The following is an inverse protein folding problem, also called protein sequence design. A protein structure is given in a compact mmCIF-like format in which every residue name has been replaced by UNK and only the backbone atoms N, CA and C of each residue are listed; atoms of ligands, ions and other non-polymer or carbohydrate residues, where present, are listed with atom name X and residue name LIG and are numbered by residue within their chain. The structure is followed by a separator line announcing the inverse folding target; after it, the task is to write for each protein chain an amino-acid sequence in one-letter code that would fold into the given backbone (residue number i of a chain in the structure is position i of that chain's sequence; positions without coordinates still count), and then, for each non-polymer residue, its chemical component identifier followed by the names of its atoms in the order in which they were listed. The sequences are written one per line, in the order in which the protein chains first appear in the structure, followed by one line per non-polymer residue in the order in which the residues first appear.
data_IF_872592677517
#
_entry.id   IF_872592677517
#
_cell.length_a   1.000
_cell.length_b   1.000
_cell.length_c   1.000
_cell.angle_alpha   90.00
_cell.angle_beta   90.00
_cell.angle_gamma   90.00
#
_symmetry.space_group_name_H-M   'P 1'
#
loop_
_entity.id
_entity.type
_entity.pdbx_description
1 polymer ?
#
# COMPACT_ATOMS: atom_id res chain seq x y z
N UNK A 1 -45.04 -4.57 3.38
CA UNK A 1 -43.81 -3.48 2.97
C UNK A 1 -44.12 -2.38 4.01
N UNK A 2 -44.85 -1.59 4.95
CA UNK A 2 -44.72 -1.00 5.74
C UNK A 2 -43.48 -0.96 7.21
N UNK A 3 -43.45 -2.43 7.62
CA UNK A 3 -43.08 -2.59 8.54
C UNK A 3 -41.62 -3.19 7.87
N UNK A 4 -41.32 -3.28 6.88
CA UNK A 4 -39.72 -3.83 6.13
C UNK A 4 -39.28 -2.28 6.58
N UNK A 5 -39.51 -0.99 6.37
CA UNK A 5 -38.89 0.18 6.33
C UNK A 5 -37.99 0.60 8.40
N UNK A 6 -39.62 -0.01 8.80
CA UNK A 6 -38.50 0.14 10.37
C UNK A 6 -38.13 -0.99 10.99
N UNK A 7 -37.87 -2.00 10.57
CA UNK A 7 -36.80 -2.61 10.61
C UNK A 7 -35.61 -2.50 10.11
N UNK A 8 -35.90 -1.66 9.02
CA UNK A 8 -34.38 -1.47 8.61
C UNK A 8 -33.56 -0.50 9.16
N UNK A 9 -34.62 0.58 9.37
CA UNK A 9 -33.84 1.91 9.95
C UNK A 9 -34.06 1.46 11.68
N UNK A 10 -34.28 0.31 12.53
CA UNK A 10 -33.76 -0.17 13.72
C UNK A 10 -32.66 -0.91 14.01
N UNK A 11 -32.35 -1.84 12.61
CA UNK A 11 -31.13 -1.94 11.89
C UNK A 11 -30.06 -0.76 11.82
N UNK A 12 -30.26 -0.21 11.38
CA UNK A 12 -29.57 1.14 10.94
C UNK A 12 -29.01 1.71 12.29
N UNK A 13 -29.93 1.88 13.25
CA UNK A 13 -29.84 3.08 14.99
C UNK A 13 -29.14 1.91 15.69
N UNK A 14 -29.17 0.82 15.73
CA UNK A 14 -28.80 -0.29 16.44
C UNK A 14 -26.99 -0.42 16.15
N UNK A 15 -27.08 -0.53 14.70
CA UNK A 15 -25.79 -0.28 13.94
C UNK A 15 -24.05 0.89 14.20
N UNK A 16 -25.31 1.69 14.62
CA UNK A 16 -24.64 3.49 15.19
C UNK A 16 -24.38 3.35 15.89
N UNK A 17 -25.13 2.91 17.27
CA UNK A 17 -25.00 2.64 18.53
C UNK A 17 -23.90 1.67 19.14
N UNK A 18 -23.48 1.01 18.02
CA UNK A 18 -22.61 0.36 18.64
C UNK A 18 -20.79 0.66 17.91
N UNK A 19 -20.92 1.97 17.20
CA UNK A 19 -19.80 2.79 16.22
C UNK A 19 -19.67 3.54 17.48
N UNK A 20 -20.85 4.39 18.08
CA UNK A 20 -20.17 5.24 19.32
C UNK A 20 -19.41 4.63 20.22
N UNK A 21 -18.24 4.45 19.95
CA UNK A 21 -16.85 4.10 20.81
C UNK A 21 -17.26 5.29 21.85
N UNK A 22 -17.78 5.15 23.01
CA UNK A 22 -17.36 5.67 24.06
C UNK A 22 -16.19 6.42 24.24
N UNK A 23 -16.33 7.84 24.81
CA UNK A 23 -14.78 8.97 25.00
C UNK A 23 -14.06 7.91 25.58
N UNK A 24 -13.05 7.42 24.89
CA UNK A 24 -11.36 7.08 25.54
C UNK A 24 -11.51 7.54 27.13
N UNK A 25 -11.35 6.69 28.13
CA UNK A 25 -11.20 7.39 29.32
C UNK A 25 -9.91 8.33 29.36
N UNK A 26 -9.93 9.20 30.08
CA UNK A 26 -8.43 10.02 29.62
C UNK A 26 -7.49 9.54 31.08
N UNK A 27 -6.75 9.05 31.00
CA UNK A 27 -5.39 8.42 31.64
C UNK A 27 -5.16 8.87 32.95
N UNK A 28 -5.36 10.70 32.51
CA UNK A 28 -4.80 11.60 33.89
C UNK A 28 -5.81 11.49 35.01
N UNK A 29 -7.19 10.90 34.80
CA UNK A 29 -7.94 10.69 35.78
C UNK A 29 -7.31 9.58 37.02
N UNK A 30 -6.73 9.63 38.56
CA UNK A 30 -6.21 8.66 39.10
C UNK A 30 -7.52 7.69 39.06
N UNK A 31 -8.54 7.83 39.44
CA UNK A 31 -9.60 6.82 39.40
C UNK A 31 -9.90 5.69 38.26
N UNK A 32 -9.23 6.19 37.02
CA UNK A 32 -9.49 5.84 36.18
C UNK A 32 -8.75 4.16 36.18
N UNK A 33 -9.12 3.15 35.56
CA UNK A 33 -8.02 2.06 35.00
C UNK A 33 -8.39 2.35 33.33
N UNK A 34 -7.12 2.03 32.78
CA UNK A 34 -6.96 2.53 31.45
C UNK A 34 -5.74 1.23 31.33
N UNK A 35 -6.07 0.58 29.88
CA UNK A 35 -4.92 -0.83 29.68
C UNK A 35 -3.61 0.15 29.45
N UNK A 36 -2.59 -0.67 29.83
CA UNK A 36 -1.35 -0.27 30.02
C UNK A 36 -1.07 0.28 28.25
N UNK A 37 -0.21 1.05 28.43
CA UNK A 37 0.41 1.68 26.44
C UNK A 37 1.54 0.78 26.84
N UNK A 38 1.40 0.02 25.58
CA UNK A 38 2.45 -0.92 24.99
C UNK A 38 2.80 -0.12 24.20
N UNK A 39 4.26 0.31 24.46
CA UNK A 39 5.29 0.79 23.29
C UNK A 39 5.70 -0.30 22.43
N UNK A 40 5.33 -0.34 20.94
CA UNK A 40 6.04 -0.70 19.65
C UNK A 40 6.79 0.27 19.02
N UNK A 41 8.02 -0.19 18.84
CA UNK A 41 9.31 0.49 17.79
C UNK A 41 8.37 0.76 16.39
N UNK A 42 8.82 1.91 15.81
CA UNK A 42 8.38 1.88 14.35
C UNK A 42 9.62 1.38 13.50
N UNK A 43 10.53 0.91 14.37
CA UNK A 43 11.74 0.08 13.19
C UNK A 43 11.47 -1.65 13.91
N UNK A 44 10.14 -2.05 14.22
CA UNK A 44 9.85 -3.03 14.51
C UNK A 44 9.59 -3.84 13.18
N UNK A 45 10.30 -5.04 12.69
CA UNK A 45 10.22 -5.60 11.81
C UNK A 45 10.86 -4.52 10.66
N UNK A 46 11.85 -3.63 11.04
CA UNK A 46 12.40 -2.88 9.99
C UNK A 46 13.74 -3.80 9.10
N UNK A 47 13.93 -4.13 8.07
CA UNK A 47 15.25 -5.02 7.64
C UNK A 47 16.16 -3.89 7.19
N UNK A 48 17.02 -4.38 7.39
CA UNK A 48 17.96 -3.54 6.50
C UNK A 48 18.18 -3.36 5.21
N UNK A 49 17.92 -2.39 4.14
CA UNK A 49 18.29 -2.56 3.15
C UNK A 49 19.78 -3.45 2.77
N UNK A 50 19.67 -4.42 2.03
CA UNK A 50 20.85 -4.94 1.25
C UNK A 50 21.52 -4.18 0.38
N UNK A 51 22.26 -3.71 0.77
CA UNK A 51 22.70 -2.50 -0.61
C UNK A 51 22.99 -3.51 -2.05
N UNK A 52 22.44 -3.64 -2.41
CA UNK A 52 22.98 -4.63 -4.12
C UNK A 52 24.28 -3.93 -4.06
N UNK A 53 24.84 -5.07 -4.35
CA UNK A 53 26.79 -4.77 -4.77
C UNK A 53 26.58 -3.23 -5.65
N UNK A 54 27.16 -2.42 -4.54
CA UNK A 54 27.74 -1.05 -5.26
C UNK A 54 28.74 -0.90 -6.34
N UNK A 55 28.13 -0.65 -7.28
CA UNK A 55 28.67 -0.28 -8.10
C UNK A 55 29.19 1.29 -8.19
N UNK A 56 30.40 1.78 -8.96
CA UNK A 56 30.58 3.34 -9.43
C UNK A 56 29.67 3.92 -9.80
N UNK A 57 29.35 5.01 -9.17
CA UNK A 57 27.79 5.85 -10.18
C UNK A 57 28.44 6.06 -11.32
N UNK A 58 29.59 5.95 -11.62
CA UNK A 58 29.72 6.27 -13.45
C UNK A 58 29.32 5.54 -14.15
N UNK A 59 30.07 3.99 -14.05
CA UNK A 59 29.42 3.15 -14.78
C UNK A 59 27.61 2.98 -14.49
N UNK A 60 27.21 3.08 -13.33
CA UNK A 60 25.83 2.99 -13.64
C UNK A 60 25.20 4.10 -15.20
N UNK A 61 25.85 5.28 -14.69
CA UNK A 61 25.76 6.46 -16.04
C UNK A 61 25.27 5.75 -17.20
N UNK A 62 26.75 5.55 -17.33
CA UNK A 62 27.41 4.82 -18.80
C UNK A 62 26.42 3.48 -19.49
N UNK A 63 26.30 2.86 -18.57
CA UNK A 63 25.34 1.50 -18.63
C UNK A 63 23.51 2.12 -19.00
N UNK A 64 23.12 3.11 -18.10
CA UNK A 64 21.68 4.14 -19.00
C UNK A 64 22.37 4.41 -19.94
N UNK A 65 23.23 5.51 -20.51
CA UNK A 65 23.48 5.77 -22.07
C UNK A 65 23.47 4.54 -22.46
N UNK A 66 23.90 3.71 -22.61
CA UNK A 66 24.10 2.67 -23.73
C UNK A 66 22.85 2.25 -23.77
N UNK A 67 22.07 2.35 -22.96
CA UNK A 67 20.58 1.21 -23.17
C UNK A 67 19.61 2.61 -24.02
N UNK A 68 20.28 3.27 -23.94
CA UNK A 68 19.13 4.61 -24.00
C UNK A 68 18.28 5.25 -23.28
N UNK A 69 18.88 5.30 -22.04
CA UNK A 69 17.74 5.90 -20.78
C UNK A 69 16.30 5.22 -20.67
N UNK A 70 16.09 6.23 -19.80
CA UNK A 70 14.82 5.20 -19.35
C UNK A 70 13.81 4.70 -20.67
N UNK A 71 13.54 5.01 -21.86
CA UNK A 71 13.10 4.58 -23.11
C UNK A 71 13.57 3.63 -24.06
N UNK A 72 14.96 3.59 -23.71
CA UNK A 72 15.86 2.11 -24.03
C UNK A 72 15.25 0.93 -23.15
N UNK A 73 15.19 1.14 -21.72
CA UNK A 73 14.55 0.09 -21.34
C UNK A 73 12.89 -0.31 -21.83
N UNK A 74 12.46 0.59 -22.43
CA UNK A 74 11.18 0.26 -22.54
C UNK A 74 10.91 -0.32 -24.22
N UNK A 75 11.79 -0.08 -25.08
CA UNK A 75 12.31 -0.92 -26.02
C UNK A 75 12.34 -2.25 -25.97
N UNK A 76 13.60 -2.68 -25.28
CA UNK A 76 13.72 -3.69 -25.05
C UNK A 76 12.87 -4.95 -24.12
N UNK A 77 12.15 -4.31 -23.34
CA UNK A 77 10.45 -5.02 -22.87
C UNK A 77 9.82 -5.01 -24.12
N UNK A 78 9.47 -4.70 -25.27
CA UNK A 78 8.70 -4.78 -26.06
C UNK A 78 9.68 -5.98 -27.64
N UNK A 79 8.49 -7.08 -27.24
CA UNK A 79 8.66 -8.05 -27.82
C UNK A 79 8.79 -7.57 -29.59
N UNK A 80 9.62 -8.04 -30.29
CA UNK A 80 9.32 -7.69 -32.12
C UNK A 80 7.94 -8.16 -32.05
N UNK A 81 7.56 -6.97 -32.42
CA UNK A 81 5.88 -6.83 -32.82
C UNK A 81 6.73 -7.61 -34.75
N UNK A 82 5.69 -9.67 -34.05
CA UNK A 82 6.19 -10.12 -36.06
C UNK A 82 5.43 -9.51 -37.17
N UNK A 83 5.93 -9.12 -37.83
CA UNK A 83 5.51 -8.61 -39.14
C UNK A 83 4.38 -9.72 -40.04
N UNK A 84 3.07 -9.43 -39.72
CA UNK A 84 2.00 -9.62 -40.40
C UNK A 84 2.46 -9.51 -41.50
N UNK A 85 3.54 -10.09 -42.86
CA UNK A 85 3.50 -9.99 -44.26
C UNK A 85 3.97 -10.83 -44.86
N UNK A 86 3.78 -12.08 -45.06
CA UNK A 86 4.19 -13.09 -45.52
C UNK A 86 3.17 -13.87 -46.24
N UNK A 87 2.28 -14.25 -46.13
CA UNK A 87 1.48 -14.39 -47.37
C UNK A 87 0.97 -13.76 -48.60
N UNK A 88 1.67 -13.52 -49.84
CA UNK A 88 1.06 -14.09 -51.31
C UNK A 88 1.78 -14.50 -51.83
N UNK A 89 1.60 -15.86 -52.11
CA UNK A 89 1.81 -16.87 -53.10
C UNK A 89 1.70 -16.19 -54.40
#
# INVERSE_FOLDING_TARGET
MKHAYGLLLAALAAGNAAAQAGARPDPAGPEVRVPEAVYRSVFDGYRMHDLSKQIPWRAANEEVGRIGGHVGILREQTPPKKDASGERK
#
